data_IF_698832242033
#
_entry.id   IF_698832242033
#
_cell.length_a   1.000
_cell.length_b   1.000
_cell.length_c   1.000
_cell.angle_alpha   90.00
_cell.angle_beta   90.00
_cell.angle_gamma   90.00
#
_symmetry.space_group_name_H-M   'P 1'
#
loop_
_entity.id
_entity.type
_entity.pdbx_description
1 polymer ?
#
# COMPACT_ATOMS: atom_id res chain seq x y z
N UNK A 1 3.40 3.09 -12.82
CA UNK A 1 3.78 4.31 -13.04
C UNK A 1 4.93 3.57 -13.46
N UNK A 2 5.47 4.71 -14.75
CA UNK A 2 6.87 4.94 -15.29
C UNK A 2 7.71 5.84 -14.75
N UNK A 3 8.72 5.60 -14.64
CA UNK A 3 9.99 6.72 -14.39
C UNK A 3 11.19 6.71 -15.19
N UNK A 4 11.64 7.52 -15.93
CA UNK A 4 12.67 7.70 -16.78
C UNK A 4 13.12 9.31 -16.45
N UNK A 5 14.63 9.03 -16.67
CA UNK A 5 15.20 10.31 -16.36
C UNK A 5 15.09 10.86 -15.05
N UNK A 6 14.27 10.86 -13.60
CA UNK A 6 13.63 11.56 -12.68
C UNK A 6 13.87 10.64 -11.60
N UNK A 7 14.19 11.78 -10.72
CA UNK A 7 13.40 11.26 -9.32
C UNK A 7 12.32 11.29 -8.19
N UNK A 8 11.87 10.21 -8.12
CA UNK A 8 9.80 10.17 -7.59
C UNK A 8 10.06 9.44 -6.52
N UNK A 9 8.92 9.77 -5.98
CA UNK A 9 8.63 9.59 -3.95
C UNK A 9 6.95 9.08 -4.51
N UNK A 10 7.25 7.78 -4.03
CA UNK A 10 6.03 6.91 -3.43
C UNK A 10 5.31 7.05 -2.26
N UNK A 11 4.37 7.65 -1.60
CA UNK A 11 3.83 7.53 -0.13
C UNK A 11 2.50 6.97 0.34
N UNK A 12 2.29 6.39 1.28
CA UNK A 12 0.77 6.17 1.14
C UNK A 12 -0.19 5.85 0.06
N UNK A 13 0.84 4.63 -1.04
CA UNK A 13 -0.29 4.68 -1.99
C UNK A 13 -0.61 2.96 -2.32
N UNK A 14 -1.31 3.21 -2.93
CA UNK A 14 -1.61 1.48 -3.32
C UNK A 14 -1.52 1.25 -4.72
N UNK A 15 -0.72 0.39 -5.28
CA UNK A 15 -1.13 -0.13 -6.64
C UNK A 15 -1.52 -1.52 -6.74
N UNK A 16 -2.39 -1.68 -7.67
CA UNK A 16 -3.49 -2.87 -7.57
C UNK A 16 -3.56 -3.31 -8.52
N UNK A 17 -3.82 -4.57 -9.17
CA UNK A 17 -4.05 -4.87 -10.45
C UNK A 17 -4.58 -4.31 -11.76
N UNK A 18 -3.16 -3.47 -11.62
CA UNK A 18 -2.96 -2.80 -13.06
C UNK A 18 -2.15 -3.43 -14.10
N UNK A 19 -2.13 -3.03 -14.97
CA UNK A 19 -1.58 -4.06 -16.37
C UNK A 19 -1.13 -2.95 -17.12
N UNK A 20 0.45 -2.90 -17.19
CA UNK A 20 1.54 -2.43 -18.36
C UNK A 20 1.72 -3.63 -19.42
N UNK A 21 2.02 -2.39 -20.49
CA UNK A 21 2.34 -3.22 -21.40
C UNK A 21 4.45 -3.39 -21.41
N UNK A 22 4.71 -4.36 -22.31
CA UNK A 22 6.20 -4.93 -22.01
C UNK A 22 6.56 -5.79 -20.30
N UNK A 23 7.92 -5.54 -20.43
CA UNK A 23 8.09 -6.15 -18.63
C UNK A 23 7.85 -5.22 -17.46
N UNK A 24 7.25 -4.22 -17.36
CA UNK A 24 6.31 -3.02 -16.47
C UNK A 24 5.58 -3.87 -15.49
N UNK A 25 5.72 -3.91 -14.21
CA UNK A 25 5.42 -3.98 -13.47
C UNK A 25 4.52 -2.75 -12.65
N UNK A 26 3.61 -2.67 -11.52
CA UNK A 26 3.11 -1.51 -10.75
C UNK A 26 3.83 -0.28 -11.01
N UNK A 27 5.21 -0.51 -10.51
CA UNK A 27 6.37 0.50 -11.11
C UNK A 27 7.50 0.15 -11.60
N UNK A 28 7.89 1.03 -12.80
CA UNK A 28 8.99 0.85 -13.97
C UNK A 28 9.84 2.25 -14.00
N UNK A 29 11.09 1.94 -13.14
CA UNK A 29 11.92 2.66 -13.60
C UNK A 29 12.94 2.34 -14.28
N UNK A 30 13.68 3.08 -15.16
CA UNK A 30 14.42 2.73 -16.05
C UNK A 30 15.79 4.08 -16.50
N UNK A 31 16.57 3.82 -17.25
CA UNK A 31 18.01 4.44 -16.77
C UNK A 31 18.44 5.23 -15.31
N UNK A 32 19.20 6.12 -15.60
CA UNK A 32 19.71 7.23 -14.04
C UNK A 32 19.03 7.49 -13.62
N UNK A 33 17.40 6.23 -13.03
CA UNK A 33 16.24 7.47 -12.32
C UNK A 33 16.15 6.76 -10.83
N UNK A 34 15.78 7.28 -10.35
CA UNK A 34 15.87 7.31 -8.60
C UNK A 34 14.18 7.16 -7.93
N UNK A 35 13.69 5.78 -7.46
CA UNK A 35 12.16 5.97 -6.90
C UNK A 35 12.54 5.78 -5.23
N UNK A 36 11.67 6.34 -4.81
CA UNK A 36 11.58 5.61 -3.08
C UNK A 36 10.16 5.57 -2.66
N UNK A 37 9.99 4.51 -2.02
CA UNK A 37 8.62 4.00 -1.89
C UNK A 37 8.58 3.43 -0.39
N UNK A 38 7.35 4.67 0.12
CA UNK A 38 7.36 3.72 1.99
C UNK A 38 5.92 3.88 1.79
N UNK A 39 5.55 3.00 3.03
CA UNK A 39 3.94 3.16 3.42
C UNK A 39 2.96 2.72 2.50
N UNK A 40 3.61 1.75 1.50
CA UNK A 40 2.59 1.96 0.20
C UNK A 40 2.29 0.32 0.36
N UNK A 41 1.32 0.29 -0.69
CA UNK A 41 1.01 -1.25 -1.13
C UNK A 41 1.19 -1.58 -2.70
N UNK A 42 1.97 -2.42 -2.89
CA UNK A 42 1.96 -2.79 -4.52
C UNK A 42 1.69 -4.68 -4.49
N UNK A 43 0.58 -5.31 -5.21
CA UNK A 43 -0.09 -6.06 -4.94
C UNK A 43 -0.93 -6.88 -6.32
N UNK A 44 -0.81 -7.56 -6.44
CA UNK A 44 -1.67 -8.09 -7.74
C UNK A 44 -1.42 -7.62 -9.47
N UNK A 45 -0.88 -7.10 -9.55
CA UNK A 45 -0.40 -6.14 -10.37
C UNK A 45 0.59 -7.48 -11.65
N UNK A 46 -0.46 -7.32 -13.22
CA UNK A 46 -0.23 -8.47 -13.88
C UNK A 46 1.11 -9.30 -14.09
N UNK A 47 2.19 -8.37 -14.41
CA UNK A 47 3.73 -8.64 -14.56
C UNK A 47 4.56 -8.25 -13.60
N UNK A 48 3.93 -8.35 -12.38
CA UNK A 48 4.68 -7.94 -10.94
C UNK A 48 5.04 -6.56 -10.77
N UNK A 49 5.49 -6.23 -9.60
CA UNK A 49 5.12 -5.03 -8.65
C UNK A 49 6.14 -3.97 -8.76
N UNK A 50 7.44 -4.52 -9.38
CA UNK A 50 8.29 -3.88 -9.80
C UNK A 50 9.32 -3.92 -10.59
N UNK A 51 9.64 -3.18 -11.45
CA UNK A 51 10.70 -3.24 -12.39
C UNK A 51 11.64 -2.69 -12.21
N UNK A 52 13.42 -2.81 -12.78
CA UNK A 52 13.85 -2.10 -12.49
C UNK A 52 15.19 -2.30 -13.76
N UNK A 53 14.61 -1.82 -14.87
CA UNK A 53 15.18 -1.74 -16.09
C UNK A 53 16.85 -0.97 -15.85
N UNK A 54 16.85 -0.07 -14.84
CA UNK A 54 17.87 1.00 -14.79
C UNK A 54 17.99 1.48 -13.47
N UNK A 55 19.04 2.37 -13.02
CA UNK A 55 19.29 3.08 -11.69
C UNK A 55 18.56 2.55 -10.16
N UNK A 56 17.51 3.57 -9.25
CA UNK A 56 17.48 2.79 -8.23
C UNK A 56 16.50 2.81 -7.58
N UNK A 57 15.97 1.68 -7.15
CA UNK A 57 14.81 1.96 -6.72
C UNK A 57 15.01 1.43 -4.68
N UNK A 58 14.51 2.12 -3.76
CA UNK A 58 14.44 1.62 -2.53
C UNK A 58 12.91 1.79 -1.84
N UNK A 59 12.55 1.01 -1.15
CA UNK A 59 11.57 0.11 -0.46
C UNK A 59 11.21 0.31 0.32
N UNK A 60 10.76 0.89 1.63
CA UNK A 60 10.52 0.72 3.26
C UNK A 60 9.51 0.49 3.44
N UNK A 61 9.21 -0.26 4.79
CA UNK A 61 7.85 -0.06 5.38
C UNK A 61 6.67 -0.34 4.55
N UNK A 62 6.61 -1.16 3.41
CA UNK A 62 5.50 -1.21 2.27
C UNK A 62 5.17 -3.16 2.06
N UNK A 63 4.53 -3.08 1.55
CA UNK A 63 4.01 -4.60 1.54
C UNK A 63 4.34 -4.44 -0.11
N UNK A 64 5.02 -5.55 -0.44
CA UNK A 64 5.00 -5.61 -2.06
C UNK A 64 4.98 -7.33 -2.23
N UNK A 65 3.79 -7.84 -2.95
CA UNK A 65 3.60 -9.16 -3.48
C UNK A 65 5.03 -10.32 -4.25
N UNK A 66 5.64 -10.70 -3.40
CA UNK A 66 6.67 -11.54 -4.16
C UNK A 66 7.72 -10.76 -3.45
N UNK A 67 8.06 -9.75 -2.63
CA UNK A 67 8.76 -9.50 -1.62
C UNK A 67 9.42 -8.28 -2.26
N UNK A 68 9.92 -7.55 -1.74
CA UNK A 68 11.47 -6.53 -2.04
C UNK A 68 12.25 -6.05 -0.49
N UNK A 69 13.88 -5.93 -0.56
CA UNK A 69 14.28 -5.82 0.09
C UNK A 69 14.04 -4.23 0.61
N UNK A 70 13.92 -4.43 1.74
CA UNK A 70 13.92 -2.94 2.56
C UNK A 70 13.59 -3.11 4.08
N UNK A 71 14.15 -2.27 5.29
CA UNK A 71 13.45 -2.34 6.21
C UNK A 71 12.08 -2.00 6.27
N UNK A 72 11.38 -2.77 7.05
CA UNK A 72 10.03 -2.91 7.47
C UNK A 72 8.79 -3.33 6.70
N UNK A 73 9.67 -3.59 5.19
CA UNK A 73 8.70 -4.38 4.21
C UNK A 73 8.45 -6.25 4.34
N UNK A 74 6.95 -6.15 4.16
CA UNK A 74 6.29 -7.13 4.68
C UNK A 74 5.48 -7.96 2.77
N UNK A 75 5.43 -9.17 2.68
CA UNK A 75 5.05 -9.80 1.72
C UNK A 75 3.84 -10.50 2.26
N UNK A 76 2.67 -10.09 2.19
CA UNK A 76 1.47 -10.68 3.15
C UNK A 76 0.45 -10.52 1.87
N UNK A 77 -0.94 -10.84 1.98
CA UNK A 77 -1.94 -10.81 1.76
C UNK A 77 -2.57 -9.21 2.26
N UNK A 78 -2.57 -8.13 1.80
CA UNK A 78 -3.50 -6.79 2.06
C UNK A 78 -4.74 -7.03 2.29
N UNK A 79 -5.24 -8.42 2.48
CA UNK A 79 -6.90 -8.47 2.65
C UNK A 79 -7.52 -7.21 2.18
N UNK A 80 -7.64 -6.57 1.01
CA UNK A 80 -8.39 -5.69 0.86
C UNK A 80 -10.12 -6.02 1.06
N UNK A 81 -11.32 -5.00 1.17
CA UNK A 81 -12.32 -5.89 0.97
C UNK A 81 -12.90 -6.39 -0.21
N UNK A 82 -13.04 -5.59 -1.38
CA UNK A 82 -13.55 -5.85 -2.90
C UNK A 82 -12.35 -5.14 -3.87
N UNK A 83 -11.41 -5.72 -4.46
CA UNK A 83 -10.91 -4.87 -5.31
C UNK A 83 -11.66 -4.96 -6.26
N UNK A 84 -12.50 -6.18 -6.47
CA UNK A 84 -13.51 -5.65 -8.06
C UNK A 84 -14.55 -4.62 -8.44
N UNK A 85 -14.68 -4.24 -6.93
CA UNK A 85 -15.59 -2.95 -7.00
C UNK A 85 -14.67 -1.65 -6.72
N UNK A 86 -13.50 -1.87 -6.36
CA UNK A 86 -12.84 -1.06 -6.29
C UNK A 86 -12.36 -0.41 -4.68
N UNK A 87 -13.04 -1.04 -4.01
CA UNK A 87 -12.76 -1.07 -2.08
C UNK A 87 -11.40 -1.43 -2.08
N UNK A 88 -10.57 -0.74 -1.52
CA UNK A 88 -9.06 -1.18 -1.19
C UNK A 88 -9.19 -0.68 0.02
N UNK A 89 -9.69 -0.67 0.61
CA UNK A 89 -9.64 -0.78 2.52
C UNK A 89 -9.02 -1.81 2.89
N UNK A 90 -8.59 -2.02 3.92
CA UNK A 90 -7.94 -2.99 4.55
C UNK A 90 -9.25 -3.87 5.68
N UNK A 91 -9.23 -5.05 5.91
CA UNK A 91 -10.04 -6.01 6.32
C UNK A 91 -9.24 -5.78 7.76
N UNK A 92 -10.52 -5.16 8.82
CA UNK A 92 -9.98 -5.05 10.11
C UNK A 92 -10.76 -6.01 10.97
N UNK A 93 -11.05 -6.35 11.88
CA UNK A 93 -11.86 -6.94 12.94
C UNK A 93 -12.27 -5.98 14.27
N UNK A 94 -11.55 -4.78 14.09
CA UNK A 94 -12.12 -3.16 14.22
C UNK A 94 -12.80 -2.50 14.20
N UNK A 95 -13.06 -2.80 12.54
CA UNK A 95 -14.08 -2.13 11.62
C UNK A 95 -13.03 -1.25 10.79
N UNK A 96 -13.47 -1.51 9.25
CA UNK A 96 -12.94 -0.74 7.81
C UNK A 96 -14.27 0.14 7.96
N UNK A 97 -13.98 1.31 7.26
CA UNK A 97 -14.75 2.33 6.39
C UNK A 97 -15.77 1.97 4.99
N UNK A 98 -16.94 1.78 5.65
CA UNK A 98 -17.73 1.06 4.45
C UNK A 98 -18.54 2.75 3.89
N UNK A 99 -17.97 3.66 2.45
CA UNK A 99 -18.17 4.81 1.91
C UNK A 99 -19.52 4.57 1.20
N UNK A 100 -19.19 3.43 0.43
CA UNK A 100 -20.64 2.78 -0.41
C UNK A 100 -21.69 2.73 0.60
N UNK A 101 -22.71 3.53 0.86
CA UNK A 101 -24.06 3.17 0.73
C UNK A 101 -24.61 2.86 1.73
N UNK A 102 -23.53 3.30 3.18
CA UNK A 102 -24.00 3.28 4.84
C UNK A 102 -23.01 3.99 5.97
N UNK A 103 -21.91 4.54 5.29
CA UNK A 103 -21.31 5.52 5.67
C UNK A 103 -20.60 5.31 6.89
N UNK A 104 -20.64 4.21 7.56
CA UNK A 104 -20.51 3.17 8.69
C UNK A 104 -18.98 2.43 8.54
N UNK A 105 -18.86 2.17 10.32
CA UNK A 105 -17.02 0.87 10.66
C UNK A 105 -18.22 -0.63 10.38
N UNK A 106 -17.75 -0.98 10.07
CA UNK A 106 -17.98 -2.51 9.66
C UNK A 106 -16.84 -3.78 9.50
N UNK A 107 -17.18 -4.38 10.85
CA UNK A 107 -16.50 -5.27 11.36
C UNK A 107 -16.22 -6.50 10.41
N UNK A 108 -14.92 -7.07 10.24
CA UNK A 108 -14.52 -8.13 9.50
C UNK A 108 -14.11 -9.32 10.40
N UNK A 109 -14.06 -10.32 9.69
CA UNK A 109 -13.37 -11.62 10.16
C UNK A 109 -12.11 -12.15 10.35
N UNK A 110 -11.40 -10.94 10.03
CA UNK A 110 -9.62 -10.91 9.77
C UNK A 110 -9.23 -9.84 9.50
N UNK A 111 -8.20 -8.83 10.01
CA UNK A 111 -7.23 -8.48 10.62
C UNK A 111 -5.96 -8.32 9.48
N UNK A 112 -6.25 -7.20 8.49
CA UNK A 112 -5.29 -7.19 7.48
C UNK A 112 -3.54 -6.97 8.29
N UNK A 113 -2.61 -7.84 7.49
CA UNK A 113 -1.29 -7.48 7.84
C UNK A 113 -0.74 -5.70 7.68
N UNK A 114 -1.44 -5.39 6.78
CA UNK A 114 -1.26 -3.73 6.27
C UNK A 114 -1.57 -3.07 7.53
N UNK A 115 -2.75 -2.77 8.63
CA UNK A 115 -2.97 -1.99 9.56
C UNK A 115 -1.54 -1.91 10.53
N UNK A 116 -1.26 -0.73 10.73
CA UNK A 116 -0.79 -0.76 11.81
C UNK A 116 0.80 -1.10 11.48
N UNK A 117 1.41 -1.11 9.86
CA UNK A 117 2.54 -1.70 9.60
C UNK A 117 3.58 -0.55 8.70
N UNK A 118 3.14 0.85 9.05
CA UNK A 118 3.71 1.43 7.91
C UNK A 118 5.22 2.25 9.31
N UNK A 119 6.16 3.08 8.57
CA UNK A 119 7.15 3.97 9.11
C UNK A 119 6.32 4.23 10.46
N UNK A 120 7.47 3.64 11.58
CA UNK A 120 7.21 4.00 12.91
C UNK A 120 7.10 5.32 13.30
N UNK A 121 7.98 5.80 12.31
CA UNK A 121 8.16 7.84 12.53
C UNK A 121 7.48 8.53 11.49
N UNK A 122 6.15 7.61 10.73
CA UNK A 122 5.37 8.61 9.60
C UNK A 122 3.85 8.76 11.08
N UNK A 123 3.26 9.42 10.80
CA UNK A 123 2.79 10.32 11.86
C UNK A 123 1.16 8.83 11.39
N UNK A 124 0.66 8.84 12.30
CA UNK A 124 -0.76 8.22 12.08
C UNK A 124 -1.54 9.03 11.17
N UNK A 125 -1.85 10.30 11.30
CA UNK A 125 -2.21 11.31 10.46
C UNK A 125 -3.78 11.37 11.20
N UNK A 126 -5.21 11.39 10.36
CA UNK A 126 -6.36 11.31 10.85
C UNK A 126 -6.75 10.31 11.00
N UNK A 127 -6.17 8.66 11.30
CA UNK A 127 -6.56 7.41 11.45
C UNK A 127 -7.20 7.43 12.38
N UNK A 128 -8.76 6.73 12.76
CA UNK A 128 -9.37 7.10 13.45
C UNK A 128 -9.00 6.09 14.62
N UNK A 129 -9.21 6.10 16.11
CA UNK A 129 -8.87 5.23 16.54
C UNK A 129 -10.18 3.84 16.90
N UNK A 130 -9.92 2.49 17.52
CA UNK A 130 -7.96 2.74 17.56
C UNK A 130 -7.21 2.29 16.64
N UNK A 131 -5.59 3.42 16.55
CA UNK A 131 -5.05 2.97 15.69
C UNK A 131 -3.91 2.88 15.96
N UNK A 132 -3.52 2.37 17.02
CA UNK A 132 -2.23 1.49 17.59
C UNK A 132 -1.21 2.32 17.28
N UNK A 133 -1.12 3.98 17.43
CA UNK A 133 -0.27 4.75 17.01
C UNK A 133 0.29 4.23 16.03
N UNK A 134 0.13 3.91 14.96
CA UNK A 134 1.22 3.60 13.77
C UNK A 134 0.36 3.15 12.51
N UNK A 135 0.94 4.24 11.86
CA UNK A 135 0.09 4.12 9.85
C UNK A 135 -0.37 2.98 9.07
N UNK A 136 -1.13 2.70 8.95
CA UNK A 136 -1.58 1.46 8.35
C UNK A 136 -0.75 2.02 6.45
N UNK A 137 -0.16 0.73 6.12
CA UNK A 137 0.82 0.81 4.52
C UNK A 137 -1.18 1.13 4.09
N UNK A 138 -0.51 2.01 2.51
CA UNK A 138 -1.66 1.84 1.47
C UNK A 138 -2.62 3.17 1.71
N UNK A 139 -3.19 3.24 0.57
CA UNK A 139 -3.73 4.81 0.38
C UNK A 139 -4.56 5.17 1.22
N UNK A 140 -4.97 4.30 2.53
CA UNK A 140 -5.87 5.21 3.26
C UNK A 140 -5.22 5.00 4.33
N UNK A 141 -4.08 4.62 4.34
CA UNK A 141 -3.41 4.96 5.64
C UNK A 141 -3.16 6.68 5.86
N UNK A 142 -3.52 6.93 7.14
CA UNK A 142 -2.90 8.40 7.62
C UNK A 142 -4.66 8.83 7.66
N UNK A 143 -5.41 8.51 6.71
CA UNK A 143 -6.67 9.43 6.80
C UNK A 143 -7.89 8.70 7.49
N UNK A 144 -8.48 9.62 7.63
CA UNK A 144 -9.95 9.55 8.47
C UNK A 144 -10.79 8.38 8.09
N UNK A 145 -10.50 7.26 7.04
CA UNK A 145 -11.05 6.24 6.51
C UNK A 145 -10.44 5.32 6.62
N UNK A 146 -9.37 5.15 7.08
CA UNK A 146 -8.53 3.88 7.64
C UNK A 146 -9.02 3.24 8.38
N UNK A 147 -8.89 2.12 8.20
CA UNK A 147 -9.37 0.71 8.96
C UNK A 147 -9.16 0.65 10.24
N UNK A 148 -9.55 0.50 11.35
CA UNK A 148 -9.03 0.39 12.89
C UNK A 148 -8.09 -1.11 13.28
N UNK A 149 -7.19 -0.07 14.04
CA UNK A 149 -7.02 -1.69 15.15
C UNK A 149 -7.38 -2.43 16.02
N UNK A 150 -6.91 -3.20 16.08
CA UNK A 150 -7.64 -4.75 17.12
C UNK A 150 -7.49 -4.48 18.34
#
# INVERSE_FOLDING_TARGET
>A
MFNGESTVTVRNCTFSQNVARGPDGAIANYWDSTTTVSDSILWGDKRGEIHVAGGTVAVTYSNIQGGWPGEGNIDANPLFIDTDSGDYHLKSQAGHWESEGRLRWVEDNATSPCIDAGDPLSPAGDEPEPNGRRINMGAYGGTAEASKSP
#
